data_IF_328021849036
#
_entry.id   IF_328021849036
#
_cell.length_a   1.000
_cell.length_b   1.000
_cell.length_c   1.000
_cell.angle_alpha   90.00
_cell.angle_beta   90.00
_cell.angle_gamma   90.00
#
_symmetry.space_group_name_H-M   'P 1'
#
loop_
_entity.id
_entity.type
_entity.pdbx_description
1 polymer ?
#
# COMPACT_ATOMS: atom_id res chain seq x y z
N UNK A 1 -29.55 -23.21 -8.15
CA UNK A 1 -28.55 -22.73 -7.35
C UNK A 1 -28.49 -23.53 -6.43
N UNK A 2 -27.21 -24.69 -6.05
CA UNK A 2 -27.40 -25.08 -4.40
C UNK A 2 -26.84 -24.36 -3.34
N UNK A 3 -26.86 -24.53 -2.01
CA UNK A 3 -26.73 -23.88 -1.29
C UNK A 3 -25.33 -23.86 -0.85
N UNK A 4 -24.60 -24.45 -1.13
CA UNK A 4 -23.00 -24.53 -1.17
C UNK A 4 -22.23 -22.96 -1.92
N UNK A 5 -22.81 -23.18 -3.03
CA UNK A 5 -23.01 -21.85 -4.41
C UNK A 5 -23.23 -20.67 -3.90
N UNK A 6 -24.46 -21.17 -3.16
CA UNK A 6 -25.05 -19.12 -2.62
C UNK A 6 -24.48 -18.92 -1.57
N UNK A 7 -23.70 -20.03 -0.82
CA UNK A 7 -22.61 -19.58 0.59
C UNK A 7 -21.42 -18.93 -0.18
N UNK A 8 -20.68 -19.80 -1.08
CA UNK A 8 -19.49 -19.15 -1.98
C UNK A 8 -19.57 -17.81 -2.87
N UNK A 9 -20.97 -17.35 -3.39
CA UNK A 9 -20.81 -16.54 -4.16
C UNK A 9 -21.27 -15.07 -3.17
N UNK A 10 -21.92 -15.37 -1.69
CA UNK A 10 -21.48 -14.42 -0.44
C UNK A 10 -20.66 -14.10 -0.18
N UNK A 11 -19.64 -15.06 -0.28
CA UNK A 11 -18.64 -15.02 0.48
C UNK A 11 -17.80 -14.34 -0.79
N UNK A 12 -17.79 -14.69 -1.75
CA UNK A 12 -16.99 -13.91 -3.42
C UNK A 12 -17.17 -12.20 -3.14
N UNK A 13 -18.70 -11.62 -2.91
CA UNK A 13 -19.36 -10.84 -3.57
C UNK A 13 -19.07 -9.91 -2.15
N UNK A 14 -18.49 -10.12 -1.39
CA UNK A 14 -19.20 -9.50 0.24
C UNK A 14 -17.39 -8.84 0.05
N UNK A 15 -16.28 -10.11 0.05
CA UNK A 15 -14.58 -9.59 -0.35
C UNK A 15 -14.26 -9.00 -1.02
N UNK A 16 -14.64 -9.12 -2.14
CA UNK A 16 -14.64 -8.32 -3.39
C UNK A 16 -15.00 -6.51 -3.11
N UNK A 17 -16.36 -6.58 -2.38
CA UNK A 17 -17.01 -5.32 -1.48
C UNK A 17 -15.80 -4.51 -0.73
N UNK A 18 -15.06 -5.34 0.00
CA UNK A 18 -14.34 -5.31 1.06
C UNK A 18 -13.22 -4.53 0.23
N UNK A 19 -12.57 -5.40 -0.43
CA UNK A 19 -11.34 -4.49 -1.74
C UNK A 19 -11.60 -3.53 -2.08
N UNK A 20 -12.81 -3.16 -2.58
CA UNK A 20 -13.05 -2.13 -3.69
C UNK A 20 -13.20 -0.85 -2.35
N UNK A 21 -13.98 -1.16 -1.61
CA UNK A 21 -13.86 -0.32 -0.28
C UNK A 21 -12.27 0.29 0.07
N UNK A 22 -11.57 -0.93 0.37
CA UNK A 22 -10.08 -0.43 0.64
C UNK A 22 -9.31 0.13 -0.66
N UNK A 23 -9.78 0.02 -1.55
CA UNK A 23 -9.34 0.55 -2.57
C UNK A 23 -9.70 1.96 -2.74
N UNK A 24 -10.96 2.34 -3.20
CA UNK A 24 -11.67 3.60 -3.33
C UNK A 24 -10.82 4.44 -1.53
N UNK A 25 -11.02 3.86 -0.45
CA UNK A 25 -10.22 4.69 0.53
C UNK A 25 -8.87 5.17 0.41
N UNK A 26 -7.96 4.31 -0.60
CA UNK A 26 -6.46 4.47 -0.48
C UNK A 26 -6.41 4.97 -1.96
N UNK A 27 -7.13 5.79 -2.42
CA UNK A 27 -6.90 6.55 -3.88
C UNK A 27 -6.05 7.83 -3.54
N UNK A 28 -6.67 8.27 -2.57
CA UNK A 28 -6.15 9.49 -1.81
C UNK A 28 -4.32 9.32 -1.73
N UNK A 29 -3.73 8.34 -1.43
CA UNK A 29 -2.22 7.94 -1.00
C UNK A 29 -1.37 8.24 -2.85
N UNK A 30 -2.26 7.86 -3.98
CA UNK A 30 -1.41 7.63 -5.13
C UNK A 30 -1.25 9.31 -5.49
N UNK A 31 -2.18 9.90 -5.03
CA UNK A 31 -1.68 11.42 -5.37
C UNK A 31 -1.12 12.34 -4.27
N UNK A 32 -0.54 11.69 -2.84
CA UNK A 32 -0.25 12.37 -1.66
C UNK A 32 1.20 12.92 -2.53
N UNK A 33 1.34 14.51 -1.92
CA UNK A 33 2.64 14.82 -2.55
C UNK A 33 3.37 15.44 -0.75
N UNK A 34 3.97 15.01 -0.57
CA UNK A 34 4.90 15.72 0.65
C UNK A 34 4.93 16.86 0.95
N UNK A 35 4.48 16.98 2.23
CA UNK A 35 4.47 18.84 2.80
C UNK A 35 6.08 18.53 3.18
N UNK A 36 6.45 20.16 2.93
CA UNK A 36 7.93 20.88 3.02
C UNK A 36 7.16 21.39 4.78
N UNK A 37 7.55 21.29 5.79
CA UNK A 37 7.44 22.04 7.19
C UNK A 37 8.92 22.67 7.45
N UNK A 38 8.91 23.54 7.72
CA UNK A 38 10.01 24.65 7.94
C UNK A 38 10.82 24.13 9.01
N UNK A 39 10.22 23.15 9.67
CA UNK A 39 10.93 22.12 10.58
C UNK A 39 11.93 20.99 9.97
N UNK A 40 12.72 20.52 9.98
CA UNK A 40 13.29 19.24 9.94
C UNK A 40 13.08 18.06 10.30
N UNK A 41 12.54 18.40 11.92
CA UNK A 41 12.52 17.13 12.88
C UNK A 41 11.33 16.65 12.67
N UNK A 42 10.08 17.99 12.47
CA UNK A 42 8.49 17.84 12.48
C UNK A 42 8.45 17.17 11.09
N UNK A 43 9.17 17.71 9.35
CA UNK A 43 8.98 16.77 8.79
C UNK A 43 9.69 15.35 8.37
N UNK A 44 10.75 14.85 8.98
CA UNK A 44 11.36 13.43 9.53
C UNK A 44 9.61 12.90 10.23
N UNK A 45 9.26 13.12 11.19
CA UNK A 45 8.10 12.76 12.24
C UNK A 45 6.77 12.51 11.17
N UNK A 46 6.80 13.51 10.64
CA UNK A 46 5.75 13.42 9.33
C UNK A 46 5.69 12.46 8.51
N UNK A 47 7.08 12.41 7.53
CA UNK A 47 7.02 11.48 6.44
C UNK A 47 7.21 10.16 7.22
N UNK A 48 7.48 9.81 8.51
CA UNK A 48 7.64 8.36 8.91
C UNK A 48 6.53 7.78 9.56
N UNK A 49 5.53 8.87 10.17
CA UNK A 49 3.82 8.61 10.45
C UNK A 49 3.17 8.29 8.95
N UNK A 50 3.21 8.76 7.92
CA UNK A 50 2.97 8.52 6.95
C UNK A 50 3.31 7.59 5.96
N UNK A 51 4.70 7.12 6.10
CA UNK A 51 4.88 6.09 5.49
C UNK A 51 4.66 4.63 6.22
N UNK A 52 4.88 4.83 7.88
CA UNK A 52 4.15 3.44 8.39
C UNK A 52 2.54 3.17 7.91
N UNK A 53 1.49 4.68 7.87
CA UNK A 53 0.26 4.17 7.19
C UNK A 53 0.02 3.93 6.05
N UNK A 54 1.25 4.29 5.21
CA UNK A 54 0.90 3.75 3.67
C UNK A 54 1.49 1.91 3.95
N UNK A 55 2.47 1.78 4.54
CA UNK A 55 2.88 0.47 4.77
C UNK A 55 2.05 -0.50 5.29
N UNK A 56 0.86 0.51 6.54
CA UNK A 56 -0.41 -0.66 6.66
C UNK A 56 -1.37 -1.24 5.83
N UNK A 57 -1.75 0.37 5.05
CA UNK A 57 -2.56 0.08 4.13
C UNK A 57 -1.98 -0.75 2.83
N UNK A 58 -1.10 -0.96 2.34
CA UNK A 58 -0.53 -1.88 1.05
C UNK A 58 -0.78 -3.03 1.92
N UNK A 59 -0.42 -3.36 3.12
CA UNK A 59 -1.17 -4.90 3.79
C UNK A 59 -1.97 -5.52 3.95
N UNK A 60 -2.81 -4.51 4.22
CA UNK A 60 -4.54 -4.87 3.91
C UNK A 60 -5.30 -5.00 2.31
N UNK A 61 -4.56 -4.21 1.85
CA UNK A 61 -4.83 -4.28 0.46
C UNK A 61 -4.55 -5.85 -0.08
N UNK A 62 -3.43 -5.94 0.07
CA UNK A 62 -2.39 -7.61 -0.22
C UNK A 62 -3.34 -8.72 -0.10
N UNK A 63 -3.71 -8.47 1.64
CA UNK A 63 -4.26 -9.44 2.36
C UNK A 63 -6.05 -9.60 1.72
N UNK A 64 -6.31 -8.39 1.64
CA UNK A 64 -7.88 -8.68 0.90
C UNK A 64 -7.99 -8.97 -0.38
N UNK A 65 -6.76 -8.58 -0.86
CA UNK A 65 -6.59 -9.83 -2.38
C UNK A 65 -6.31 -10.67 -2.59
N UNK A 66 -5.23 -11.27 -1.57
CA UNK A 66 -5.29 -12.87 -1.27
C UNK A 66 -6.29 -13.48 -1.05
N UNK A 67 -7.58 -12.67 0.18
CA UNK A 67 -8.32 -13.80 0.67
C UNK A 67 -9.58 -13.72 -0.62
N UNK A 68 -9.59 -12.89 -1.69
CA UNK A 68 -10.50 -12.98 -2.64
C UNK A 68 -10.81 -13.58 -3.90
N UNK A 69 -8.74 -13.83 -3.80
CA UNK A 69 -8.84 -14.93 -4.69
C UNK A 69 -8.41 -16.63 -4.41
N UNK A 70 -8.25 -16.83 -2.88
CA UNK A 70 -8.89 -17.94 -2.33
C UNK A 70 -10.30 -18.15 -2.06
N UNK A 71 -10.91 -16.92 -2.23
CA UNK A 71 -12.32 -17.01 -2.62
C UNK A 71 -12.94 -17.34 -3.84
N UNK A 72 -12.21 -17.12 -4.99
CA UNK A 72 -12.79 -17.35 -6.23
C UNK A 72 -12.23 -18.96 -6.58
N UNK A 73 -10.67 -19.03 -6.30
CA UNK A 73 -10.28 -20.62 -6.43
C UNK A 73 -11.58 -21.70 -5.59
N UNK A 74 -11.92 -21.36 -4.26
CA UNK A 74 -12.94 -22.24 -3.48
C UNK A 74 -14.60 -22.27 -4.67
N UNK A 75 -15.07 -20.89 -5.21
CA UNK A 75 -15.82 -20.94 -5.85
C UNK A 75 -16.11 -21.60 -7.12
N UNK A 76 -14.57 -21.79 -7.71
CA UNK A 76 -14.69 -22.62 -9.13
C UNK A 76 -14.31 -23.93 -8.74
N UNK A 77 -13.72 -24.70 -7.35
CA UNK A 77 -13.59 -25.98 -7.00
C UNK A 77 -14.89 -26.35 -6.92
N UNK A 78 -16.01 -25.86 -6.09
CA UNK A 78 -17.05 -26.14 -5.73
C UNK A 78 -18.20 -25.99 -7.17
N UNK A 79 -18.02 -25.16 -8.28
CA UNK A 79 -18.55 -25.44 -9.31
C UNK A 79 -17.81 -26.70 -10.40
N UNK A 80 -16.60 -26.53 -10.83
CA UNK A 80 -16.31 -27.96 -11.01
C UNK A 80 -16.98 -29.48 -10.90
N UNK A 81 -16.79 -29.24 -9.07
CA UNK A 81 -17.30 -30.37 -8.21
C UNK A 81 -18.69 -31.03 -8.46
N UNK A 82 -19.68 -29.96 -9.35
CA UNK A 82 -21.00 -30.00 -9.44
C UNK A 82 -21.08 -31.17 -11.16
N UNK A 83 -22.80 -32.10 -11.01
CA UNK A 83 -22.64 -32.38 -12.14
C UNK A 83 -23.05 -31.35 -13.47
N UNK A 84 -22.79 -32.33 -14.46
CA UNK A 84 -22.46 -31.40 -15.71
C UNK A 84 -24.23 -30.13 -16.05
N UNK A 85 -25.39 -30.94 -15.60
CA UNK A 85 -26.62 -30.77 -15.70
C UNK A 85 -26.80 -29.28 -14.93
N UNK A 86 -26.17 -29.07 -13.97
CA UNK A 86 -26.32 -27.99 -12.72
C UNK A 86 -25.12 -26.93 -12.92
N UNK A 87 -23.38 -27.04 -13.54
CA UNK A 87 -22.62 -26.64 -14.30
C UNK A 87 -23.49 -25.74 -15.51
N UNK A 88 -24.06 -26.26 -16.46
CA UNK A 88 -24.54 -24.91 -17.27
C UNK A 88 -25.83 -24.81 -17.32
N UNK A 89 -26.72 -24.80 -15.90
CA UNK A 89 -27.82 -24.05 -15.59
C UNK A 89 -27.04 -22.59 -14.46
N UNK A 90 -25.92 -22.94 -14.10
CA UNK A 90 -25.29 -21.87 -13.11
C UNK A 90 -23.99 -21.35 -13.86
N UNK A 91 -23.58 -21.67 -15.54
CA UNK A 91 -22.64 -21.25 -15.98
C UNK A 91 -22.25 -19.88 -16.36
N UNK A 92 -23.58 -19.23 -16.72
CA UNK A 92 -23.49 -17.64 -16.78
C UNK A 92 -23.44 -16.88 -15.76
N UNK A 93 -23.92 -17.39 -14.36
CA UNK A 93 -23.58 -16.76 -12.99
C UNK A 93 -22.21 -16.45 -12.80
N UNK A 94 -21.57 -17.90 -13.02
CA UNK A 94 -20.09 -18.34 -12.45
C UNK A 94 -19.73 -17.36 -13.30
N UNK A 95 -19.56 -17.20 -14.47
CA UNK A 95 -18.87 -16.39 -15.51
C UNK A 95 -19.00 -14.66 -14.84
N UNK A 96 -20.26 -14.17 -14.72
CA UNK A 96 -20.36 -13.00 -13.97
C UNK A 96 -19.23 -12.63 -12.57
N UNK A 97 -19.80 -13.68 -11.83
CA UNK A 97 -19.17 -13.29 -10.64
C UNK A 97 -17.71 -13.64 -10.46
N UNK A 98 -16.48 -14.64 -11.42
CA UNK A 98 -15.58 -14.77 -11.92
C UNK A 98 -14.80 -13.50 -11.84
N UNK A 99 -15.27 -12.72 -13.50
CA UNK A 99 -15.36 -11.93 -14.05
C UNK A 99 -15.32 -10.54 -13.09
N UNK A 100 -15.80 -10.44 -12.78
CA UNK A 100 -16.19 -9.23 -11.98
C UNK A 100 -14.90 -9.35 -10.31
N UNK A 101 -14.74 -10.30 -9.72
CA UNK A 101 -13.81 -10.61 -8.57
C UNK A 101 -12.13 -10.50 -9.31
N UNK A 102 -12.31 -10.97 -10.84
CA UNK A 102 -10.88 -10.89 -11.45
C UNK A 102 -10.70 -9.37 -11.62
N UNK A 103 -11.82 -8.63 -11.91
CA UNK A 103 -11.41 -6.85 -12.02
C UNK A 103 -11.12 -6.66 -10.95
N UNK A 104 -11.89 -6.85 -10.06
CA UNK A 104 -11.73 -5.86 -8.74
C UNK A 104 -9.93 -6.66 -8.07
N UNK A 105 -9.54 -7.31 -8.25
CA UNK A 105 -8.28 -8.19 -8.55
C UNK A 105 -7.25 -7.53 -9.22
N UNK A 106 -7.46 -7.43 -10.50
CA UNK A 106 -6.52 -6.57 -11.34
C UNK A 106 -6.54 -5.00 -10.86
N UNK A 107 -7.78 -4.42 -10.41
CA UNK A 107 -7.86 -3.23 -10.14
C UNK A 107 -6.65 -2.98 -8.78
N UNK A 108 -6.82 -3.65 -7.95
CA UNK A 108 -5.84 -4.06 -6.64
C UNK A 108 -4.73 -4.23 -7.05
N UNK A 109 -4.15 -5.15 -7.50
CA UNK A 109 -2.58 -4.63 -8.33
C UNK A 109 -2.56 -4.04 -8.84
N UNK A 110 -3.16 -2.59 -9.57
CA UNK A 110 -2.67 -1.73 -10.07
C UNK A 110 -2.69 -0.69 -9.60
N UNK A 111 -3.18 -0.79 -7.95
CA UNK A 111 -3.22 0.23 -7.36
C UNK A 111 -2.62 0.08 -6.15
N UNK A 112 -1.96 -1.21 -5.94
CA UNK A 112 -0.88 -1.15 -5.05
C UNK A 112 0.42 -0.53 -5.66
N UNK A 113 0.41 -1.40 -7.44
CA UNK A 113 1.72 -1.05 -7.78
C UNK A 113 2.30 0.64 -7.75
N UNK A 114 1.27 1.26 -7.53
CA UNK A 114 1.38 2.60 -7.26
C UNK A 114 1.28 3.37 -6.35
N UNK A 115 0.83 3.00 -5.52
CA UNK A 115 1.34 3.18 -3.63
C UNK A 115 2.20 2.75 -3.20
N UNK A 116 2.57 1.47 -3.60
CA UNK A 116 4.70 0.96 -3.37
C UNK A 116 5.70 2.14 -4.01
N UNK A 117 5.05 2.59 -5.71
CA UNK A 117 5.72 3.59 -5.87
C UNK A 117 5.38 4.99 -4.74
N UNK A 118 4.85 5.21 -4.19
CA UNK A 118 4.67 6.48 -3.70
C UNK A 118 5.83 6.25 -1.93
N UNK A 119 5.40 4.75 -1.64
CA UNK A 119 6.12 4.49 -0.10
C UNK A 119 7.69 4.50 -0.56
N UNK A 120 8.43 4.07 -1.58
CA UNK A 120 9.86 4.53 -2.15
C UNK A 120 10.17 5.91 -2.41
N UNK A 121 9.11 6.58 -3.18
CA UNK A 121 9.53 7.81 -2.76
C UNK A 121 9.57 9.06 -1.34
N UNK A 122 8.54 8.35 -0.49
CA UNK A 122 8.35 8.98 0.47
C UNK A 122 9.52 8.52 1.46
N UNK A 123 10.33 7.64 1.28
CA UNK A 123 11.22 6.64 1.81
C UNK A 123 12.62 7.71 1.18
N UNK A 124 12.54 7.77 -0.18
CA UNK A 124 13.78 8.13 -1.00
C UNK A 124 13.78 9.64 -0.05
N UNK A 125 12.39 10.79 -0.16
CA UNK A 125 12.63 11.97 0.73
C UNK A 125 12.72 11.69 2.10
N UNK A 126 12.57 11.17 2.87
CA UNK A 126 12.88 10.62 4.47
C UNK A 126 14.48 10.93 4.68
N UNK A 127 15.23 9.88 3.39
CA UNK A 127 16.44 9.38 3.76
C UNK A 127 17.08 10.73 3.23
N UNK A 128 17.22 11.36 2.46
CA UNK A 128 17.80 12.78 1.53
C UNK A 128 17.50 13.86 3.19
N UNK A 129 16.69 14.02 3.84
CA UNK A 129 16.57 14.54 4.84
C UNK A 129 17.77 14.32 5.91
N UNK A 130 17.38 13.25 6.12
CA UNK A 130 17.72 12.66 7.69
C UNK A 130 19.56 12.83 6.87
N UNK A 131 19.68 12.23 5.79
CA UNK A 131 21.05 12.68 5.41
C UNK A 131 21.85 14.01 5.64
N UNK A 132 21.25 14.86 5.36
CA UNK A 132 21.53 16.10 5.42
C UNK A 132 21.43 16.61 7.01
N UNK A 133 20.64 16.57 7.64
CA UNK A 133 20.46 16.87 8.98
C UNK A 133 21.42 15.95 9.51
N UNK A 134 22.18 14.76 9.64
CA UNK A 134 23.37 14.39 9.85
C UNK A 134 24.71 15.07 9.51
N UNK A 135 24.86 15.61 8.01
CA UNK A 135 25.80 16.57 7.13
C UNK A 135 25.82 17.38 8.42
N UNK A 136 24.82 18.04 8.51
CA UNK A 136 24.36 19.56 9.14
C UNK A 136 25.51 19.72 10.52
N UNK A 137 24.74 18.49 11.18
CA UNK A 137 25.47 18.53 12.67
C UNK A 137 26.38 17.72 12.64
N UNK A 138 26.59 16.94 12.25
CA UNK A 138 28.52 16.87 11.98
C UNK A 138 29.47 18.41 11.31
N UNK A 139 28.97 19.18 10.52
CA UNK A 139 29.63 20.11 10.49
C UNK A 139 29.33 21.51 11.20
N UNK A 140 28.52 21.26 12.08
CA UNK A 140 28.57 22.47 12.91
C UNK A 140 29.64 21.55 14.49
N UNK A 141 29.58 20.43 14.39
CA UNK A 141 30.69 19.77 15.41
C UNK A 141 32.43 20.63 15.40
N UNK A 142 32.25 20.80 13.96
CA UNK A 142 33.43 20.94 13.51
C UNK A 142 33.88 22.44 13.09
N UNK A 143 32.60 23.17 13.37
CA UNK A 143 32.78 24.69 13.38
C UNK A 143 33.55 25.50 15.28
N UNK A 144 33.04 24.96 15.99
CA UNK A 144 33.72 25.32 17.55
C UNK A 144 35.52 24.93 17.14
N UNK A 145 35.62 23.73 16.38
CA UNK A 145 37.62 23.59 16.36
C UNK A 145 37.93 24.65 15.31
N UNK A 146 37.01 25.69 14.25
CA UNK A 146 37.71 25.91 13.69
C UNK A 146 37.99 27.12 13.68
N UNK A 147 36.63 27.93 14.91
CA UNK A 147 37.03 28.89 15.37
C UNK A 147 38.32 29.19 16.69
N UNK A 148 38.02 27.68 17.45
CA UNK A 148 39.28 28.17 18.47
C UNK A 148 41.11 27.65 17.94
N UNK A 149 41.06 27.33 16.43
CA UNK A 149 42.07 27.61 15.82
C UNK A 149 41.98 29.18 14.98
N UNK A 150 41.38 29.54 14.64
CA UNK A 150 41.54 30.97 14.39
C UNK A 150 41.62 31.40 15.18
N UNK A 151 41.32 31.73 16.52
CA UNK A 151 41.53 32.84 17.50
C UNK A 151 43.01 32.31 18.06
N UNK A 152 43.37 31.59 17.93
CA UNK A 152 45.14 31.39 18.08
C UNK A 152 45.80 32.38 17.17
N UNK A 153 45.81 31.96 15.60
CA UNK A 153 46.27 32.87 15.00
C UNK A 153 46.62 34.12 15.11
N UNK A 154 45.44 34.88 15.73
CA UNK A 154 45.13 36.34 15.50
C UNK A 154 46.56 36.76 16.72
N UNK A 155 46.91 36.13 17.74
CA UNK A 155 47.49 36.64 18.77
C UNK A 155 49.28 36.08 18.54
N UNK A 156 49.73 36.07 17.79
CA UNK A 156 51.36 36.21 17.45
C UNK A 156 51.61 37.40 16.68
#
# INVERSE_FOLDING_TARGET
MTPILKALKTRLTKVGKSLDELLRDSQHWTTYTPARLDNDEETVDHLMAKKRTLHQRLQNIEEAKMSLEGAVTKFHDAFNSMEQEQQTREEEAYGSYTEAAWESITSAETELAKMEEKEVEISNIFWYRAAAFCLLNSLVSFIPLLISNFCVFIRL
#
